data_IF_322803820551
#
_entry.id   IF_322803820551
#
_cell.length_a   1.000
_cell.length_b   1.000
_cell.length_c   1.000
_cell.angle_alpha   90.00
_cell.angle_beta   90.00
_cell.angle_gamma   90.00
#
_symmetry.space_group_name_H-M   'P 1'
#
loop_
_entity.id
_entity.type
_entity.pdbx_description
1 polymer ?
#
# COMPACT_ATOMS: atom_id res chain seq x y z
N UNK A 1 -31.86 -19.67 -7.92
CA UNK A 1 -31.35 -18.23 -6.52
C UNK A 1 -30.42 -17.18 -7.43
N UNK A 2 -29.52 -17.52 -8.37
CA UNK A 2 -28.62 -16.94 -8.99
C UNK A 2 -28.70 -15.75 -9.61
N UNK A 3 -29.81 -15.80 -10.85
CA UNK A 3 -30.58 -15.13 -11.53
C UNK A 3 -31.20 -13.67 -10.87
N UNK A 4 -32.24 -14.64 -9.67
CA UNK A 4 -32.67 -13.60 -8.95
C UNK A 4 -31.55 -12.44 -7.89
N UNK A 5 -30.69 -12.73 -7.47
CA UNK A 5 -29.21 -11.84 -7.43
C UNK A 5 -28.81 -10.87 -8.14
N UNK A 6 -28.70 -11.47 -9.54
CA UNK A 6 -28.29 -10.50 -10.65
C UNK A 6 -29.43 -9.58 -10.95
N UNK A 7 -31.13 -10.18 -10.94
CA UNK A 7 -31.58 -9.01 -11.02
C UNK A 7 -31.77 -7.99 -10.44
N UNK A 8 -31.44 -8.44 -8.68
CA UNK A 8 -31.22 -7.43 -7.77
C UNK A 8 -30.19 -6.61 -7.77
N UNK A 9 -28.77 -7.08 -8.10
CA UNK A 9 -27.78 -6.50 -8.41
C UNK A 9 -27.77 -4.84 -9.88
N UNK A 10 -28.77 -5.65 -10.68
CA UNK A 10 -28.70 -4.53 -11.75
C UNK A 10 -29.77 -2.68 -11.33
N UNK A 11 -30.88 -3.57 -10.80
CA UNK A 11 -31.69 -2.39 -10.36
C UNK A 11 -32.16 -2.31 -8.97
N UNK A 12 -31.54 -1.33 -8.16
CA UNK A 12 -31.94 -0.98 -6.64
C UNK A 12 -32.97 -1.31 -6.18
N UNK A 13 -33.93 -0.71 -6.81
CA UNK A 13 -35.61 -0.77 -6.52
C UNK A 13 -35.90 -2.29 -6.49
N UNK A 14 -35.61 -3.53 -6.73
CA UNK A 14 -35.82 -5.19 -6.84
C UNK A 14 -35.45 -5.39 -5.46
N UNK A 15 -34.13 -4.72 -4.84
CA UNK A 15 -33.58 -4.40 -4.12
C UNK A 15 -34.21 -4.11 -2.35
N UNK A 16 -35.38 -4.77 -1.85
CA UNK A 16 -36.25 -4.10 -0.93
C UNK A 16 -35.39 -3.32 0.63
N UNK A 17 -34.73 -4.32 0.89
CA UNK A 17 -34.09 -3.40 2.11
C UNK A 17 -33.20 -2.33 1.62
N UNK A 18 -32.65 -2.21 0.48
CA UNK A 18 -31.79 -1.13 0.09
C UNK A 18 -32.03 -0.18 -0.20
N UNK A 19 -33.30 -0.53 -0.74
CA UNK A 19 -34.78 0.90 -1.17
C UNK A 19 -34.94 1.15 -0.38
N UNK A 20 -35.61 0.46 1.14
CA UNK A 20 -36.43 1.52 1.73
C UNK A 20 -35.13 1.93 3.00
N UNK A 21 -33.97 1.13 3.06
CA UNK A 21 -32.70 1.88 4.00
C UNK A 21 -32.31 3.52 3.23
N UNK A 22 -32.17 3.20 1.93
CA UNK A 22 -31.48 3.95 1.18
C UNK A 22 -32.44 5.59 0.52
N UNK A 23 -33.71 5.39 0.59
CA UNK A 23 -34.73 6.27 0.05
C UNK A 23 -34.96 7.73 0.20
N UNK A 24 -34.19 8.15 1.11
CA UNK A 24 -34.07 9.31 1.49
C UNK A 24 -32.63 10.26 1.38
N UNK A 25 -31.94 9.07 1.68
CA UNK A 25 -30.48 9.33 1.68
C UNK A 25 -30.48 9.56 -0.28
N UNK A 26 -30.89 8.88 -1.34
CA UNK A 26 -30.78 9.04 -2.51
C UNK A 26 -31.48 10.47 -2.59
N UNK A 27 -32.56 10.63 -2.39
CA UNK A 27 -33.00 11.65 -2.48
C UNK A 27 -32.75 13.37 -2.29
N UNK A 28 -31.98 12.92 -0.91
CA UNK A 28 -31.25 14.62 -0.55
C UNK A 28 -29.77 14.41 -1.04
N UNK A 29 -29.14 13.11 -1.36
CA UNK A 29 -27.56 13.50 -1.90
C UNK A 29 -26.88 12.84 -3.55
N UNK A 30 -28.01 12.36 -4.21
CA UNK A 30 -27.98 11.76 -5.19
C UNK A 30 -28.94 12.78 -6.64
N UNK A 31 -28.47 13.73 -7.00
CA UNK A 31 -28.72 14.70 -8.12
C UNK A 31 -28.11 14.57 -9.06
N UNK A 32 -28.42 14.25 -10.43
CA UNK A 32 -29.92 13.71 -11.01
C UNK A 32 -29.90 12.36 -10.54
N UNK A 33 -31.36 12.24 -10.32
CA UNK A 33 -31.63 10.49 -9.83
C UNK A 33 -31.55 9.46 -10.59
N UNK A 34 -30.05 9.09 -10.45
CA UNK A 34 -29.80 7.92 -10.88
C UNK A 34 -30.85 6.44 -11.26
N UNK A 35 -30.76 6.40 -12.53
CA UNK A 35 -31.71 4.96 -12.88
C UNK A 35 -31.28 3.68 -12.29
N UNK A 36 -29.90 3.57 -12.75
CA UNK A 36 -29.20 2.08 -12.44
C UNK A 36 -28.62 2.27 -10.72
N UNK A 37 -28.59 0.95 -10.35
CA UNK A 37 -28.19 0.53 -9.13
C UNK A 37 -26.45 0.81 -9.13
N UNK A 38 -25.96 0.75 -10.19
CA UNK A 38 -24.33 1.15 -9.75
C UNK A 38 -24.19 2.61 -9.57
N UNK A 39 -24.81 3.60 -10.57
CA UNK A 39 -25.11 4.81 -9.99
C UNK A 39 -25.54 5.46 -8.89
N UNK A 40 -26.52 4.47 -8.36
CA UNK A 40 -26.58 5.02 -6.64
C UNK A 40 -26.03 4.72 -6.13
N UNK A 41 -25.66 3.28 -5.94
CA UNK A 41 -24.46 3.54 -5.12
C UNK A 41 -22.89 4.05 -5.31
N UNK A 42 -22.28 4.30 -6.55
CA UNK A 42 -21.58 5.02 -6.37
C UNK A 42 -21.83 6.52 -5.88
N UNK A 43 -22.66 7.23 -6.19
CA UNK A 43 -22.99 8.08 -5.69
C UNK A 43 -23.24 8.13 -3.69
N UNK A 44 -23.62 7.45 -3.13
CA UNK A 44 -23.82 6.95 -1.97
C UNK A 44 -22.40 6.90 -0.99
N UNK A 45 -21.55 5.88 -1.70
CA UNK A 45 -20.38 5.92 -1.70
C UNK A 45 -19.82 7.40 -1.39
N UNK A 46 -19.57 7.85 -2.59
CA UNK A 46 -18.51 9.67 -2.41
C UNK A 46 -19.25 10.28 -1.61
N UNK A 47 -20.77 10.09 -1.34
CA UNK A 47 -21.09 11.11 0.31
C UNK A 47 -20.49 10.33 1.02
N UNK A 48 -20.48 8.92 1.66
CA UNK A 48 -19.61 8.86 3.04
C UNK A 48 -18.47 9.06 2.63
N UNK A 49 -17.90 8.60 1.95
CA UNK A 49 -16.44 9.79 1.38
C UNK A 49 -15.62 10.81 1.71
N UNK A 50 -16.91 11.82 1.35
CA UNK A 50 -17.17 13.44 1.62
C UNK A 50 -17.20 13.29 3.44
N UNK A 51 -17.80 12.36 4.16
CA UNK A 51 -17.89 12.62 5.36
C UNK A 51 -16.88 12.51 6.35
N UNK A 52 -16.13 10.94 5.73
CA UNK A 52 -14.82 11.01 6.77
C UNK A 52 -14.14 11.95 6.29
N UNK A 53 -14.03 12.44 5.38
CA UNK A 53 -12.40 13.68 4.64
C UNK A 53 -13.03 14.60 5.73
N UNK A 54 -14.24 15.09 6.16
CA UNK A 54 -14.63 16.76 6.46
C UNK A 54 -15.11 16.65 8.12
N UNK A 55 -14.76 15.63 8.89
CA UNK A 55 -15.30 14.70 10.47
C UNK A 55 -16.71 15.99 10.48
N UNK A 56 -17.60 16.08 9.48
CA UNK A 56 -19.04 16.39 9.28
C UNK A 56 -19.83 15.55 9.74
N UNK A 57 -21.11 15.91 10.09
CA UNK A 57 -22.16 15.02 10.66
C UNK A 57 -22.37 13.55 9.64
N UNK A 58 -22.58 12.54 9.52
CA UNK A 58 -22.84 11.80 9.15
C UNK A 58 -23.86 12.23 7.79
N UNK A 59 -23.52 12.49 6.68
CA UNK A 59 -25.15 12.55 5.92
C UNK A 59 -25.66 11.70 5.12
N UNK A 60 -25.37 9.90 5.48
CA UNK A 60 -25.84 9.34 5.16
C UNK A 60 -26.37 8.54 6.24
N UNK A 61 -27.82 7.81 6.39
CA UNK A 61 -28.60 7.66 7.63
C UNK A 61 -27.47 6.11 7.96
N UNK A 62 -27.52 5.97 9.25
CA UNK A 62 -26.82 4.26 9.56
C UNK A 62 -27.28 3.22 8.73
N UNK A 63 -28.83 2.77 8.93
CA UNK A 63 -29.63 2.55 7.83
C UNK A 63 -28.88 1.77 6.95
N UNK A 64 -28.73 3.06 6.16
CA UNK A 64 -28.35 2.59 4.24
C UNK A 64 -26.54 2.35 4.38
N UNK A 65 -26.06 3.36 5.26
CA UNK A 65 -24.92 2.70 5.68
C UNK A 65 -24.50 0.87 5.31
N UNK A 66 -25.38 0.88 6.42
CA UNK A 66 -25.01 -1.02 6.79
C UNK A 66 -25.72 -1.81 5.16
N UNK A 67 -26.69 -1.19 4.91
CA UNK A 67 -27.11 -1.71 3.70
C UNK A 67 -26.32 -1.39 2.65
N UNK A 68 -25.82 0.08 2.49
CA UNK A 68 -24.73 -0.11 1.23
C UNK A 68 -23.17 -1.24 1.51
N UNK A 69 -22.81 -0.91 2.68
CA UNK A 69 -21.93 -2.01 2.47
C UNK A 69 -22.26 -3.83 2.25
N UNK A 70 -23.23 -4.14 3.01
CA UNK A 70 -23.58 -5.61 2.12
C UNK A 70 -24.06 -5.50 0.79
N UNK A 71 -24.29 -4.78 0.01
CA UNK A 71 -24.30 -4.58 -1.59
C UNK A 71 -23.14 -4.29 -2.24
N UNK A 72 -22.02 -3.57 -1.40
CA UNK A 72 -20.60 -3.52 -1.86
C UNK A 72 -20.31 -5.29 -1.75
N UNK A 73 -19.67 -5.22 -0.51
CA UNK A 73 -19.32 -6.67 0.02
C UNK A 73 -19.86 -7.70 -0.96
N UNK A 74 -21.51 -7.98 -1.42
CA UNK A 74 -21.70 -9.01 -2.28
C UNK A 74 -21.25 -8.74 -3.52
N UNK A 75 -21.20 -7.82 -4.31
CA UNK A 75 -20.85 -6.92 -5.88
C UNK A 75 -19.09 -7.57 -5.55
N UNK A 76 -18.23 -7.15 -4.62
CA UNK A 76 -17.01 -7.51 -4.48
C UNK A 76 -16.62 -9.16 -4.19
N UNK A 77 -18.03 -9.84 -4.26
CA UNK A 77 -17.24 -11.37 -3.56
C UNK A 77 -17.87 -12.19 -4.70
N UNK A 78 -17.97 -11.87 -5.87
CA UNK A 78 -18.19 -12.36 -7.12
C UNK A 78 -18.45 -11.56 -8.55
N UNK A 79 -17.51 -12.11 -9.49
CA UNK A 79 -17.20 -10.61 -10.80
C UNK A 79 -18.65 -11.20 -11.85
N UNK A 80 -19.59 -12.11 -11.33
CA UNK A 80 -21.37 -11.99 -11.97
C UNK A 80 -21.56 -11.62 -11.11
N UNK A 81 -21.87 -10.81 -10.44
CA UNK A 81 -22.24 -9.71 -8.89
C UNK A 81 -22.53 -8.78 -9.29
N UNK A 82 -21.09 -8.13 -10.29
CA UNK A 82 -20.93 -6.69 -10.76
C UNK A 82 -20.98 -6.72 -11.98
N UNK A 83 -22.18 -6.86 -12.81
CA UNK A 83 -22.59 -6.44 -14.19
C UNK A 83 -21.71 -5.99 -14.97
N UNK A 84 -21.26 -4.91 -14.11
CA UNK A 84 -20.35 -3.91 -15.31
C UNK A 84 -18.86 -4.04 -15.05
N UNK A 85 -18.44 -4.62 -13.91
CA UNK A 85 -16.71 -5.41 -14.01
C UNK A 85 -16.80 -6.99 -15.01
N UNK A 86 -17.89 -7.75 -15.07
CA UNK A 86 -18.03 -8.80 -16.01
C UNK A 86 -18.14 -7.73 -17.38
N UNK A 87 -19.10 -7.39 -18.01
CA UNK A 87 -18.76 -6.99 -19.12
C UNK A 87 -17.28 -6.10 -19.70
N UNK A 88 -16.86 -5.20 -18.76
CA UNK A 88 -16.07 -4.84 -19.32
C UNK A 88 -14.90 -5.29 -19.24
N UNK A 89 -14.38 -6.19 -17.92
CA UNK A 89 -13.36 -7.72 -18.02
C UNK A 89 -13.77 -8.75 -18.63
N UNK A 90 -14.74 -8.92 -19.43
CA UNK A 90 -14.92 -10.29 -19.85
C UNK A 90 -13.94 -11.06 -20.97
N UNK A 91 -13.16 -10.08 -22.00
CA UNK A 91 -12.10 -10.72 -22.77
C UNK A 91 -10.98 -10.51 -21.95
N UNK A 92 -10.49 -9.97 -21.17
CA UNK A 92 -9.20 -10.14 -19.94
C UNK A 92 -9.56 -11.62 -19.40
N UNK A 93 -10.69 -11.57 -18.58
CA UNK A 93 -11.00 -12.79 -17.79
C UNK A 93 -10.22 -13.90 -18.83
N UNK A 94 -11.42 -14.29 -19.85
CA UNK A 94 -10.91 -15.55 -20.45
C UNK A 94 -9.54 -15.56 -21.20
N UNK A 95 -8.98 -14.45 -21.16
CA UNK A 95 -7.22 -14.49 -21.55
C UNK A 95 -6.36 -14.60 -20.50
N UNK A 96 -6.41 -14.17 -19.30
CA UNK A 96 -5.85 -14.37 -18.56
C UNK A 96 -5.67 -15.69 -17.26
N UNK A 97 -7.37 -15.33 -17.07
CA UNK A 97 -7.83 -15.60 -15.48
C UNK A 97 -9.04 -17.09 -16.43
N UNK A 98 -8.95 -17.64 -17.61
CA UNK A 98 -9.86 -18.51 -17.69
C UNK A 98 -9.60 -19.89 -16.83
N UNK A 99 -8.33 -20.05 -16.45
CA UNK A 99 -8.56 -20.97 -15.38
C UNK A 99 -8.49 -21.22 -13.86
N UNK A 100 -8.76 -19.73 -13.43
CA UNK A 100 -9.18 -19.39 -11.97
C UNK A 100 -10.38 -19.94 -11.39
N UNK A 101 -10.18 -20.87 -10.39
CA UNK A 101 -11.65 -21.52 -10.44
C UNK A 101 -11.94 -20.70 -8.20
N UNK A 102 -11.31 -19.38 -8.51
CA UNK A 102 -11.69 -18.58 -7.16
C UNK A 102 -12.99 -18.19 -6.91
N UNK A 103 -13.65 -17.97 -5.92
CA UNK A 103 -15.21 -18.53 -5.39
C UNK A 103 -15.33 -16.83 -5.74
N UNK A 104 -14.46 -15.70 -6.33
CA UNK A 104 -14.37 -14.57 -6.60
C UNK A 104 -14.78 -14.35 -8.26
N UNK A 105 -15.09 -15.42 -8.70
CA UNK A 105 -15.13 -15.83 -10.28
C UNK A 105 -14.13 -15.10 -10.89
N UNK A 106 -12.68 -14.93 -10.30
CA UNK A 106 -11.54 -14.45 -10.99
C UNK A 106 -11.43 -12.56 -10.89
N UNK A 107 -12.03 -12.18 -10.51
CA UNK A 107 -11.31 -10.85 -9.36
C UNK A 107 -10.31 -10.58 -8.90
N UNK A 108 -9.59 -11.31 -8.22
CA UNK A 108 -8.64 -11.52 -7.74
C UNK A 108 -7.39 -11.73 -8.45
N UNK A 109 -7.81 -12.68 -9.39
CA UNK A 109 -6.74 -12.70 -10.86
C UNK A 109 -6.35 -11.98 -11.38
N UNK A 110 -7.49 -11.03 -12.02
CA UNK A 110 -7.61 -10.09 -12.48
C UNK A 110 -6.75 -8.97 -12.28
N UNK A 111 -6.79 -8.37 -10.55
CA UNK A 111 -6.19 -7.75 -10.35
C UNK A 111 -4.64 -7.65 -9.72
N UNK A 112 -4.50 -8.96 -10.15
CA UNK A 112 -2.84 -9.45 -10.02
C UNK A 112 -2.10 -9.33 -11.06
N UNK A 113 -3.32 -8.79 -12.53
CA UNK A 113 -2.55 -8.57 -13.36
C UNK A 113 -1.78 -7.54 -13.71
N UNK A 114 -0.87 -7.04 -14.64
CA UNK A 114 -0.24 -5.98 -14.95
C UNK A 114 -1.35 -4.91 -15.80
N UNK A 115 -1.65 -3.51 -14.81
CA UNK A 115 -2.62 -2.66 -15.44
C UNK A 115 -2.30 -2.69 -16.95
N UNK A 116 -1.13 -2.48 -17.53
CA UNK A 116 -0.84 -2.57 -19.14
C UNK A 116 -1.29 -3.31 -19.86
N UNK A 117 -1.62 -4.82 -18.79
CA UNK A 117 -1.88 -5.83 -19.94
C UNK A 117 -3.40 -5.89 -20.50
N UNK A 118 -3.81 -5.50 -19.21
CA UNK A 118 -5.93 -5.25 -19.33
C UNK A 118 -6.18 -4.22 -19.72
N UNK A 119 -7.67 -4.59 -20.68
CA UNK A 119 -8.12 -3.47 -21.77
C UNK A 119 -8.63 -2.28 -20.42
N UNK A 120 -8.65 -1.12 -20.87
CA UNK A 120 -8.69 -0.04 -20.28
C UNK A 120 -10.04 0.60 -19.73
N UNK A 121 -10.91 -0.41 -20.10
CA UNK A 121 -12.29 -0.34 -18.69
C UNK A 121 -12.34 -1.23 -18.31
N UNK A 122 -11.82 -2.07 -18.41
CA UNK A 122 -11.40 -3.31 -17.35
C UNK A 122 -10.69 -2.76 -16.29
N UNK A 123 -9.75 -2.54 -16.47
CA UNK A 123 -8.47 -1.82 -15.38
C UNK A 123 -9.64 -0.32 -14.64
N UNK A 124 -10.27 0.58 -15.65
CA UNK A 124 -10.89 1.17 -14.95
C UNK A 124 -12.33 0.83 -13.65
N UNK A 125 -12.74 -0.27 -13.76
CA UNK A 125 -13.66 -1.04 -13.40
C UNK A 125 -13.13 -1.66 -11.84
N UNK A 126 -12.28 -2.42 -12.35
CA UNK A 126 -11.22 -2.88 -11.59
C UNK A 126 -10.58 -1.82 -10.42
N UNK A 127 -9.89 -0.74 -10.74
CA UNK A 127 -9.31 0.54 -9.89
C UNK A 127 -10.56 0.81 -9.05
N UNK A 128 -12.11 1.25 -9.44
CA UNK A 128 -13.12 1.64 -9.03
C UNK A 128 -13.06 0.68 -7.37
N UNK A 129 -13.63 -0.40 -7.94
CA UNK A 129 -13.05 -1.66 -6.58
C UNK A 129 -12.40 -1.71 -6.19
N UNK A 130 -11.07 -1.59 -6.12
CA UNK A 130 -10.12 -1.68 -5.21
C UNK A 130 -9.89 -0.41 -4.28
N UNK A 131 -10.49 0.79 -5.07
CA UNK A 131 -10.82 1.94 -3.67
C UNK A 131 -11.51 2.23 -3.43
N UNK A 132 -12.74 1.52 -3.19
CA UNK A 132 -14.13 1.42 -2.37
C UNK A 132 -13.56 0.08 -1.30
N UNK A 133 -12.73 -0.55 -1.78
CA UNK A 133 -12.19 -2.09 -0.72
C UNK A 133 -10.86 -1.02 0.87
N UNK A 134 -10.11 -0.03 -0.41
CA UNK A 134 -9.63 0.17 0.45
C UNK A 134 -9.57 1.39 1.40
N UNK A 135 -11.00 1.85 1.13
CA UNK A 135 -11.34 3.45 1.63
C UNK A 135 -12.86 2.63 2.96
N UNK A 136 -12.97 1.23 2.30
CA UNK A 136 -13.74 0.81 3.59
C UNK A 136 -13.28 -0.85 3.37
N UNK A 137 -12.37 -1.07 4.88
CA UNK A 137 -11.98 -2.89 4.65
C UNK A 137 -13.21 -3.55 4.87
N UNK A 138 -14.20 -3.60 5.51
CA UNK A 138 -15.67 -4.50 5.31
C UNK A 138 -15.83 -4.25 4.23
N UNK A 139 -15.55 -3.96 3.13
CA UNK A 139 -16.76 -4.27 1.59
C UNK A 139 -15.25 -5.01 1.08
N UNK A 140 -13.83 -5.38 1.68
CA UNK A 140 -13.15 -6.40 1.09
C UNK A 140 -13.43 -7.43 1.08
N UNK A 141 -13.96 -8.35 -0.06
CA UNK A 141 -14.67 -9.92 0.64
C UNK A 141 -13.60 -10.45 1.30
N UNK A 142 -12.24 -10.51 -0.05
CA UNK A 142 -11.00 -11.48 -0.17
C UNK A 142 -10.51 -10.97 1.54
N UNK A 143 -10.08 -9.91 1.85
CA UNK A 143 -9.58 -9.50 2.91
C UNK A 143 -10.36 -10.12 4.20
N UNK A 144 -11.48 -9.87 4.50
CA UNK A 144 -12.39 -10.35 5.43
C UNK A 144 -12.61 -11.78 5.47
N UNK A 145 -12.41 -12.45 4.18
CA UNK A 145 -12.85 -13.74 4.36
C UNK A 145 -11.09 -14.68 4.73
N UNK A 146 -10.36 -14.00 3.92
CA UNK A 146 -8.66 -14.62 4.31
C UNK A 146 -8.50 -14.11 5.86
N UNK A 147 -8.79 -13.41 6.42
CA UNK A 147 -8.01 -12.79 7.62
C UNK A 147 -9.01 -12.60 9.07
N UNK A 148 -10.18 -13.34 8.47
CA UNK A 148 -11.56 -13.70 9.24
C UNK A 148 -11.09 -14.09 11.26
N UNK A 149 -9.65 -14.66 11.22
CA UNK A 149 -9.36 -15.39 12.30
C UNK A 149 -8.45 -13.87 12.93
N UNK A 150 -7.74 -13.43 12.25
CA UNK A 150 -6.92 -12.39 12.48
C UNK A 150 -7.43 -11.12 13.13
N UNK A 151 -8.31 -10.90 11.98
CA UNK A 151 -9.35 -10.03 12.54
C UNK A 151 -10.13 -9.92 13.76
N UNK A 152 -10.85 -11.05 13.75
CA UNK A 152 -11.62 -11.31 15.39
C UNK A 152 -10.44 -11.05 16.38
N UNK A 153 -9.63 -11.32 16.68
CA UNK A 153 -8.65 -11.62 17.37
C UNK A 153 -7.82 -10.37 17.79
N UNK A 154 -7.12 -9.94 16.74
CA UNK A 154 -6.61 -8.77 17.14
C UNK A 154 -7.16 -7.20 16.47
N UNK A 155 -8.02 -7.09 15.73
CA UNK A 155 -8.40 -6.12 14.94
C UNK A 155 -10.21 -5.83 15.54
N UNK A 156 -10.63 -6.26 16.67
CA UNK A 156 -11.98 -6.71 16.65
C UNK A 156 -12.36 -4.99 17.66
N UNK A 157 -13.10 -4.25 17.28
CA UNK A 157 -13.35 -2.50 17.41
C UNK A 157 -12.82 -1.60 16.76
N UNK A 158 -12.02 -1.87 15.21
CA UNK A 158 -11.28 -1.32 14.80
C UNK A 158 -11.92 -0.22 13.73
N UNK A 159 -12.08 0.83 13.28
CA UNK A 159 -12.92 1.48 12.56
C UNK A 159 -12.28 0.57 11.16
N UNK A 160 -13.69 0.38 9.95
CA UNK A 160 -13.42 -0.72 9.36
C UNK A 160 -12.15 0.04 7.92
N UNK A 161 -12.04 1.50 8.05
CA UNK A 161 -10.79 1.57 7.38
C UNK A 161 -9.45 1.58 7.94
N UNK A 162 -9.18 0.96 9.26
CA UNK A 162 -8.09 0.70 10.09
C UNK A 162 -7.95 -0.63 10.30
N UNK A 163 -8.65 -1.48 10.14
CA UNK A 163 -8.78 -2.91 9.75
C UNK A 163 -7.04 -3.92 8.85
N UNK A 164 -6.86 -3.12 8.04
CA UNK A 164 -4.98 -3.29 7.04
C UNK A 164 -4.43 -2.87 7.79
N UNK A 165 -4.37 -1.63 8.30
CA UNK A 165 -3.20 -1.37 9.68
C UNK A 165 -3.01 -2.01 10.70
N UNK A 166 -4.40 -2.30 11.33
CA UNK A 166 -3.94 -3.49 12.68
C UNK A 166 -3.45 -4.63 12.23
N UNK A 167 -4.00 -5.32 10.90
CA UNK A 167 -3.75 -6.44 10.50
C UNK A 167 -1.93 -5.73 10.04
N UNK A 168 -1.36 -5.18 10.02
CA UNK A 168 -0.23 -5.17 9.51
C UNK A 168 0.79 -4.93 10.72
N UNK A 169 0.65 -4.29 11.61
CA UNK A 169 1.15 -4.60 13.14
C UNK A 169 1.11 -5.77 13.64
N UNK A 170 0.56 -6.38 13.25
CA UNK A 170 0.33 -8.18 13.99
C UNK A 170 0.79 -9.15 13.26
N UNK A 171 1.03 -8.93 11.53
CA UNK A 171 1.61 -9.18 10.85
C UNK A 171 2.88 -10.32 10.92
N UNK A 172 3.45 -9.35 11.74
CA UNK A 172 4.91 -10.11 12.25
C UNK A 172 4.91 -11.33 13.16
N UNK A 173 4.35 -11.59 13.82
CA UNK A 173 3.64 -12.87 14.88
C UNK A 173 4.10 -14.02 14.02
N UNK A 174 4.61 -14.89 14.85
CA UNK A 174 4.94 -16.33 14.41
C UNK A 174 3.96 -17.27 13.91
N UNK A 175 3.01 -16.96 14.89
CA UNK A 175 1.00 -17.64 14.63
C UNK A 175 0.51 -16.91 13.44
N UNK A 176 0.79 -15.39 12.82
CA UNK A 176 -0.39 -15.46 12.10
C UNK A 176 -0.53 -16.21 11.30
N UNK A 177 -1.72 -15.86 10.01
CA UNK A 177 -2.12 -17.23 9.58
C UNK A 177 -1.63 -16.65 7.96
N UNK A 178 -1.09 -17.91 7.39
CA UNK A 178 -0.62 -17.30 6.20
C UNK A 178 -1.23 -17.31 4.82
N UNK A 179 -2.39 -17.37 5.00
CA UNK A 179 -3.81 -17.11 4.09
C UNK A 179 -3.80 -15.74 4.19
N UNK A 180 -4.07 -14.87 5.56
CA UNK A 180 -4.36 -13.76 5.53
C UNK A 180 -2.98 -13.01 5.40
N UNK A 181 -1.40 -13.64 5.43
CA UNK A 181 -0.36 -12.65 5.08
C UNK A 181 -0.72 -12.50 3.81
N UNK A 182 -1.02 -13.62 3.14
CA UNK A 182 -1.11 -13.28 1.57
C UNK A 182 -1.67 -12.42 1.07
N UNK A 183 -2.99 -12.23 1.51
CA UNK A 183 -4.09 -11.16 1.03
C UNK A 183 -3.62 -9.92 1.54
N UNK A 184 -2.99 -9.55 2.61
CA UNK A 184 -2.42 -8.94 3.36
C UNK A 184 -1.25 -8.00 2.47
N UNK A 185 -0.24 -8.85 2.32
CA UNK A 185 0.84 -8.46 1.00
C UNK A 185 0.17 -7.71 -0.17
N UNK A 186 -0.70 -8.20 -0.71
CA UNK A 186 -1.92 -8.10 -1.93
C UNK A 186 -1.58 -6.71 -1.84
N UNK A 187 -2.46 -6.32 -0.77
CA UNK A 187 -2.99 -5.00 -0.66
C UNK A 187 -1.74 -4.56 -0.29
N UNK A 188 -0.78 -4.53 0.32
CA UNK A 188 0.24 -3.61 0.57
C UNK A 188 0.66 -3.55 -0.82
N UNK A 189 0.99 -4.28 -1.54
CA UNK A 189 1.98 -4.00 -2.98
C UNK A 189 0.91 -3.19 -3.58
N UNK A 190 -0.65 -2.95 -3.95
CA UNK A 190 -1.55 -2.45 -4.21
C UNK A 190 -1.64 -1.28 -4.11
N UNK A 191 -1.60 -0.62 -2.86
CA UNK A 191 -1.21 0.41 -1.89
C UNK A 191 -0.05 1.32 -2.62
N UNK A 192 1.11 0.54 -2.37
CA UNK A 192 2.69 0.63 -3.43
C UNK A 192 2.36 1.58 -4.22
N UNK A 193 1.74 0.61 -5.59
CA UNK A 193 1.74 0.99 -6.99
C UNK A 193 0.98 2.23 -6.97
N UNK A 194 -0.19 2.46 -6.17
CA UNK A 194 -1.24 3.67 -6.46
C UNK A 194 -1.63 3.94 -5.17
N UNK A 195 -1.01 5.32 -4.87
CA UNK A 195 -1.24 5.98 -3.40
C UNK A 195 -2.35 6.89 -3.59
N UNK A 196 -3.11 6.11 -4.24
CA UNK A 196 -4.95 6.26 -4.03
C UNK A 196 -5.72 5.19 -3.24
N UNK A 197 -5.18 4.26 -3.78
CA UNK A 197 -5.47 2.51 -2.51
C UNK A 197 -5.04 3.03 -1.23
N UNK A 198 -3.78 4.01 -1.24
CA UNK A 198 -3.69 4.35 0.41
C UNK A 198 -4.70 5.49 0.77
N UNK A 199 -5.92 5.31 1.43
CA UNK A 199 -6.25 6.66 1.88
C UNK A 199 -5.83 7.36 3.14
N UNK A 200 -4.89 6.64 3.17
CA UNK A 200 -3.93 7.92 4.70
C UNK A 200 -2.83 8.48 4.58
N UNK A 201 -2.02 7.56 3.28
CA UNK A 201 -1.06 8.71 2.23
C UNK A 201 -1.87 9.77 1.57
N UNK A 202 -2.82 9.30 0.81
CA UNK A 202 -3.86 10.37 0.31
C UNK A 202 -3.98 11.10 0.56
N UNK A 203 -5.14 11.49 1.78
CA UNK A 203 -5.11 12.28 2.81
C UNK A 203 -3.79 13.17 3.54
N UNK A 204 -3.28 12.40 3.74
CA UNK A 204 -1.75 13.19 4.87
C UNK A 204 -1.21 14.34 3.49
N UNK A 205 -1.08 13.68 2.55
CA UNK A 205 0.09 14.23 1.47
C UNK A 205 -0.74 14.90 0.05
N UNK A 206 -2.01 14.82 -0.06
CA UNK A 206 -2.50 15.69 -0.65
C UNK A 206 -2.27 16.74 -1.25
N UNK A 207 -1.53 17.75 -0.17
CA UNK A 207 -1.17 19.35 -0.75
C UNK A 207 0.41 19.10 -1.27
N UNK A 208 0.89 18.32 -0.48
CA UNK A 208 2.74 17.95 -1.32
C UNK A 208 2.30 17.10 -1.63
N UNK A 209 1.65 16.07 -2.41
CA UNK A 209 1.54 16.11 -4.02
C UNK A 209 1.79 16.92 -5.18
N UNK A 210 0.32 17.58 -4.70
CA UNK A 210 0.26 18.89 -5.66
C UNK A 210 1.59 19.70 -5.32
N UNK A 211 2.02 19.73 -4.78
CA UNK A 211 2.99 20.91 -5.17
C UNK A 211 4.57 20.59 -5.54
N UNK A 212 4.79 19.08 -4.71
CA UNK A 212 5.84 18.94 -5.30
C UNK A 212 5.91 17.71 -6.47
N UNK A 213 4.81 16.93 -7.04
CA UNK A 213 4.83 15.95 -7.66
C UNK A 213 3.67 16.17 -8.67
N UNK A 214 3.36 17.20 -9.43
CA UNK A 214 2.08 17.85 -9.90
C UNK A 214 2.46 17.03 -11.66
N UNK A 215 3.74 16.75 -11.96
CA UNK A 215 3.91 16.57 -12.98
C UNK A 215 4.09 15.41 -13.32
N UNK A 216 4.27 13.99 -12.42
CA UNK A 216 3.31 13.30 -12.68
C UNK A 216 2.28 12.94 -12.50
N UNK A 217 1.43 13.70 -11.62
CA UNK A 217 0.42 13.65 -12.03
C UNK A 217 -0.84 14.53 -13.41
N UNK A 218 -0.04 15.44 -14.15
CA UNK A 218 -0.38 15.71 -15.18
C UNK A 218 -0.02 15.06 -16.37
N UNK A 219 0.92 14.05 -16.21
CA UNK A 219 1.26 13.23 -17.23
C UNK A 219 0.37 11.81 -17.21
N UNK A 220 -0.15 11.51 -15.83
CA UNK A 220 -0.89 10.41 -15.77
C UNK A 220 -2.67 11.04 -16.14
N UNK A 221 -2.60 12.48 -15.91
CA UNK A 221 -4.13 13.01 -16.71
C UNK A 221 -3.98 12.53 -17.64
N UNK A 222 -2.93 13.36 -18.82
CA UNK A 222 -2.66 13.49 -20.22
C UNK A 222 -2.64 12.11 -20.79
N UNK A 223 -2.94 10.87 -20.26
CA UNK A 223 -3.33 9.57 -20.76
C UNK A 223 -2.20 8.48 -20.02
N UNK A 224 -1.04 8.81 -19.05
CA UNK A 224 0.01 8.01 -18.67
C UNK A 224 -0.27 6.68 -18.15
N UNK A 225 0.39 5.61 -18.02
CA UNK A 225 -0.09 4.73 -17.85
C UNK A 225 0.20 4.00 -16.29
N UNK A 226 -0.59 4.68 -15.51
CA UNK A 226 -0.83 4.52 -13.66
C UNK A 226 0.27 5.15 -13.16
N UNK A 227 0.78 4.98 -11.90
CA UNK A 227 1.14 5.92 -10.57
C UNK A 227 2.88 4.75 -10.34
N UNK A 228 2.35 3.97 -11.05
CA UNK A 228 3.36 2.84 -10.70
C UNK A 228 4.62 3.07 -9.42
N UNK A 229 4.03 3.10 -8.62
CA UNK A 229 4.72 3.60 -7.29
C UNK A 229 5.55 5.14 -7.69
N UNK A 230 5.51 6.04 -8.42
CA UNK A 230 5.91 7.15 -9.05
C UNK A 230 5.67 8.44 -7.92
N UNK A 231 4.33 8.32 -7.49
CA UNK A 231 4.31 9.45 -6.36
C UNK A 231 4.57 8.94 -5.26
N UNK A 232 4.84 7.93 -4.41
CA UNK A 232 5.40 7.55 -3.82
C UNK A 232 6.75 7.90 -3.59
N UNK A 233 7.72 7.52 -4.33
CA UNK A 233 9.29 7.64 -4.93
C UNK A 233 9.37 9.16 -4.69
N UNK A 234 8.32 10.07 -5.76
CA UNK A 234 8.38 11.30 -5.74
C UNK A 234 8.79 11.77 -4.52
N UNK A 235 7.63 11.57 -3.42
CA UNK A 235 7.37 11.96 -2.35
C UNK A 235 8.91 11.42 -1.14
N UNK A 236 8.83 10.14 -1.63
CA UNK A 236 10.36 9.78 -0.38
C UNK A 236 11.26 10.48 -0.96
N UNK A 237 11.58 11.25 -2.22
CA UNK A 237 13.17 11.67 -2.86
C UNK A 237 13.00 13.32 -2.16
N UNK A 238 11.10 13.52 -2.09
CA UNK A 238 11.51 15.16 -1.59
C UNK A 238 11.62 15.24 0.00
N UNK A 239 11.00 13.85 0.85
CA UNK A 239 12.05 13.74 2.28
C UNK A 239 13.59 14.00 2.22
N UNK A 240 13.70 13.00 1.37
CA UNK A 240 15.65 13.10 1.60
C UNK A 240 16.07 14.38 1.03
N UNK A 241 15.93 14.79 -0.01
CA UNK A 241 16.15 16.41 -0.52
C UNK A 241 15.69 17.57 1.16
N UNK A 242 15.23 17.17 2.49
CA UNK A 242 14.53 17.72 3.40
C UNK A 242 13.91 19.12 2.88
N UNK A 243 13.47 18.75 1.69
CA UNK A 243 12.19 19.96 1.29
C UNK A 243 11.11 19.58 2.59
N UNK A 244 10.12 20.86 2.89
CA UNK A 244 9.44 20.83 4.17
C UNK A 244 8.26 19.93 3.54
N UNK A 245 7.69 18.96 3.63
CA UNK A 245 6.21 18.17 4.07
C UNK A 245 5.77 18.13 5.06
N UNK A 246 4.20 18.23 4.87
CA UNK A 246 3.50 18.21 6.36
C UNK A 246 4.21 17.00 7.43
N UNK A 247 4.09 17.43 8.18
CA UNK A 247 4.33 16.32 9.62
C UNK A 247 3.51 14.77 9.22
N UNK A 248 1.89 15.20 8.90
CA UNK A 248 1.23 14.10 8.27
C UNK A 248 1.59 13.21 7.18
N UNK A 249 2.21 13.78 6.60
CA UNK A 249 2.41 12.92 5.36
C UNK A 249 4.03 12.53 5.34
N UNK A 250 4.93 12.83 6.22
CA UNK A 250 6.24 12.74 6.75
C UNK A 250 5.60 11.44 7.14
N UNK A 251 5.19 11.14 8.45
CA UNK A 251 4.63 9.61 9.24
C UNK A 251 3.74 8.87 8.02
N UNK A 252 2.93 9.39 7.28
CA UNK A 252 2.51 8.01 6.11
C UNK A 252 3.68 7.79 5.31
N UNK A 253 4.85 8.34 4.58
CA UNK A 253 5.90 8.21 3.81
C UNK A 253 6.69 7.32 4.77
N UNK A 254 7.42 7.38 5.76
CA UNK A 254 7.49 6.58 6.72
C UNK A 254 7.35 5.05 6.99
N UNK A 255 5.79 5.09 7.55
CA UNK A 255 4.94 3.84 7.32
C UNK A 255 5.07 2.86 6.00
N UNK A 256 5.58 3.63 4.73
CA UNK A 256 5.62 2.96 3.30
C UNK A 256 6.76 2.73 3.38
N UNK A 257 7.50 3.91 3.61
CA UNK A 257 9.39 2.54 3.76
C UNK A 257 9.47 1.66 4.75
N UNK A 258 8.54 1.66 5.42
CA UNK A 258 8.72 -0.02 6.53
C UNK A 258 8.23 -0.94 5.79
N UNK A 259 7.11 -0.57 4.93
CA UNK A 259 5.88 -1.39 4.23
C UNK A 259 7.11 -2.39 3.09
N UNK A 260 7.31 -1.23 2.28
CA UNK A 260 8.55 -1.96 1.44
C UNK A 260 9.85 -2.59 1.62
N UNK A 261 10.62 -1.94 2.95
CA UNK A 261 11.23 -3.01 3.76
C UNK A 261 11.09 -4.33 4.17
N UNK A 262 10.06 -4.90 4.39
CA UNK A 262 9.40 -5.44 4.89
C UNK A 262 9.10 -7.07 3.47
N UNK A 263 8.65 -5.91 3.06
CA UNK A 263 7.75 -6.70 1.59
C UNK A 263 8.55 -6.02 0.76
N UNK A 264 9.71 -6.88 -0.67
CA UNK A 264 10.29 -6.22 -1.66
C UNK A 264 8.81 -5.63 -3.00
N UNK A 265 8.37 -6.32 -3.21
CA UNK A 265 7.05 -5.94 -4.08
C UNK A 265 6.39 -4.88 -4.10
N UNK A 266 6.37 -4.58 -2.08
CA UNK A 266 5.70 -3.04 -2.11
C UNK A 266 7.21 -1.92 -2.64
N UNK A 267 8.15 -1.90 -3.40
CA UNK A 267 8.74 -1.01 -3.81
C UNK A 267 8.57 -1.45 -5.53
N UNK A 268 7.51 -1.17 -5.91
CA UNK A 268 7.68 -0.66 -7.37
C UNK A 268 8.39 -0.33 -8.42
N UNK A 269 9.46 0.60 -7.92
CA UNK A 269 10.02 1.35 -8.53
C UNK A 269 11.36 0.31 -8.98
N UNK A 270 12.05 -0.34 -7.23
CA UNK A 270 12.66 -1.44 -6.82
C UNK A 270 12.13 -2.46 -8.36
N UNK A 271 11.67 -3.12 -7.98
CA UNK A 271 11.29 -3.95 -9.64
C UNK A 271 11.58 -3.59 -10.48
N UNK A 272 11.02 -2.64 -11.14
CA UNK A 272 11.27 -2.11 -12.13
C UNK A 272 13.52 -1.67 -12.66
N UNK A 273 13.67 -1.07 -11.59
CA UNK A 273 15.11 -0.67 -11.64
C UNK A 273 15.79 -1.96 -11.74
N UNK A 274 15.46 -3.18 -10.89
CA UNK A 274 16.47 -4.08 -10.61
C UNK A 274 16.28 -5.46 -10.83
N UNK A 275 16.02 -5.52 -11.65
CA UNK A 275 14.96 -6.93 -12.52
C UNK A 275 15.44 -7.80 -12.43
N UNK A 276 16.94 -8.15 -12.57
CA UNK A 276 18.12 -8.98 -12.91
C UNK A 276 18.71 -9.42 -11.45
N UNK A 277 19.08 -8.15 -10.97
CA UNK A 277 19.69 -7.99 -9.21
C UNK A 277 18.70 -8.86 -8.61
N UNK A 278 17.26 -8.86 -9.02
CA UNK A 278 16.33 -9.39 -7.47
C UNK A 278 15.86 -10.69 -7.99
N UNK A 279 15.81 -11.02 -9.31
CA UNK A 279 15.88 -12.65 -9.74
C UNK A 279 16.96 -13.22 -9.58
N UNK A 280 18.33 -13.09 -9.27
CA UNK A 280 19.29 -13.57 -8.84
C UNK A 280 19.47 -13.66 -7.30
N UNK A 281 18.76 -12.48 -6.30
CA UNK A 281 18.64 -12.41 -5.12
C UNK A 281 17.52 -13.37 -4.48
N UNK A 282 16.08 -13.68 -5.10
CA UNK A 282 15.55 -14.44 -5.33
C UNK A 282 15.79 -16.09 -5.84
N UNK A 283 16.69 -16.00 -6.51
CA UNK A 283 17.16 -17.68 -6.44
C UNK A 283 18.33 -17.98 -5.25
N UNK A 284 18.34 -17.19 -4.75
CA UNK A 284 19.42 -17.69 -3.13
C UNK A 284 18.22 -17.73 -1.95
N UNK A 285 18.11 -16.83 -1.57
CA UNK A 285 16.92 -16.66 -0.74
C UNK A 285 15.43 -16.47 -0.75
N UNK A 286 14.36 -17.38 -0.14
CA UNK A 286 13.11 -17.08 0.05
C UNK A 286 12.72 -16.16 0.73
N UNK A 287 12.93 -15.69 1.55
CA UNK A 287 12.25 -14.37 2.14
C UNK A 287 12.49 -13.05 2.24
N UNK A 288 11.64 -12.41 1.80
CA UNK A 288 11.98 -10.66 1.33
C UNK A 288 12.88 -9.81 2.62
N UNK A 289 13.03 -10.31 3.45
CA UNK A 289 13.96 -9.74 4.35
C UNK A 289 15.81 -10.12 3.88
N UNK A 290 15.92 -11.38 3.59
CA UNK A 290 16.73 -11.61 3.22
C UNK A 290 17.35 -11.69 1.50
N UNK A 291 16.19 -11.13 0.73
CA UNK A 291 16.27 -10.49 -0.49
C UNK A 291 16.83 -8.83 -0.66
N UNK A 292 16.13 -8.05 0.22
CA UNK A 292 16.61 -6.92 0.51
C UNK A 292 18.01 -6.87 0.75
N UNK A 293 18.48 -7.95 1.87
CA UNK A 293 20.01 -7.91 2.24
C UNK A 293 20.94 -8.36 0.95
N UNK A 294 20.30 -9.31 0.51
CA UNK A 294 21.59 -9.51 -0.71
C UNK A 294 21.33 -8.39 -1.83
N UNK A 295 20.73 -7.23 -2.15
CA UNK A 295 20.73 -6.20 -2.24
C UNK A 295 21.74 -5.50 -2.13
N UNK A 296 21.53 -5.18 -1.03
CA UNK A 296 22.31 -4.09 -0.45
C UNK A 296 23.30 -4.51 0.15
N UNK A 297 23.82 -5.85 0.02
CA UNK A 297 24.94 -6.55 -0.12
C UNK A 297 25.66 -6.30 -1.50
N UNK A 298 25.30 -6.84 -2.54
CA UNK A 298 25.53 -6.87 -4.03
C UNK A 298 26.05 -5.07 -4.20
N UNK A 299 24.66 -4.33 -3.80
CA UNK A 299 25.36 -2.81 -4.10
C UNK A 299 26.64 -2.30 -3.10
N UNK A 300 26.51 -2.50 -2.11
CA UNK A 300 28.16 -2.51 -1.41
C UNK A 300 29.21 -2.70 -2.09
N UNK A 301 29.27 -3.88 -2.77
CA UNK A 301 30.27 -5.00 -3.42
C UNK A 301 30.06 -4.27 -5.00
N UNK A 302 29.14 -3.41 -5.43
CA UNK A 302 29.47 -3.02 -6.80
C UNK A 302 28.91 -4.53 -7.81
N UNK A 303 28.41 -4.97 -7.23
CA UNK A 303 27.98 -6.48 -8.21
C UNK A 303 26.53 -6.45 -8.48
N UNK A 304 25.85 -5.10 -8.20
CA UNK A 304 24.17 -4.80 -9.14
C UNK A 304 24.53 -5.00 -10.72
N UNK A 305 23.39 -5.65 -11.62
CA UNK A 305 23.39 -5.69 -12.92
C UNK A 305 22.37 -5.47 -13.39
N UNK A 306 22.23 -4.40 -13.30
CA UNK A 306 20.59 -3.35 -14.00
C UNK A 306 21.01 -2.21 -14.07
N UNK A 307 22.31 -1.92 -13.53
CA UNK A 307 23.15 -0.36 -13.96
C UNK A 307 22.82 0.64 -13.35
N UNK A 308 23.08 1.84 -13.50
CA UNK A 308 22.55 2.67 -12.82
C UNK A 308 21.69 3.20 -12.31
N UNK A 309 20.80 3.09 -12.85
CA UNK A 309 19.13 3.44 -11.90
C UNK A 309 19.05 2.13 -11.03
N UNK A 310 19.08 1.11 -11.12
CA UNK A 310 19.09 0.28 -9.63
C UNK A 310 20.35 0.64 -8.57
N UNK A 311 21.26 0.70 -8.94
CA UNK A 311 22.35 1.34 -8.21
C UNK A 311 21.86 2.93 -7.71
N UNK A 312 21.34 3.67 -8.21
CA UNK A 312 20.76 4.66 -7.56
C UNK A 312 19.97 4.16 -6.65
N UNK A 313 18.48 3.83 -6.59
CA UNK A 313 17.67 3.53 -6.14
C UNK A 313 17.78 2.43 -4.80
N UNK A 314 18.77 1.52 -5.04
CA UNK A 314 19.13 0.82 -4.05
C UNK A 314 20.24 2.18 -3.01
N UNK A 315 21.02 2.76 -3.48
CA UNK A 315 21.36 3.91 -2.62
C UNK A 315 20.51 4.40 -2.05
N UNK A 316 19.20 4.99 -2.22
CA UNK A 316 18.27 6.17 -2.24
C UNK A 316 17.67 4.90 -0.77
N UNK A 317 17.45 3.45 -1.12
CA UNK A 317 16.82 3.01 -0.15
C UNK A 317 17.77 2.67 1.33
N UNK A 318 19.02 2.84 1.13
CA UNK A 318 20.03 2.57 2.07
C UNK A 318 20.11 3.98 2.55
N UNK A 319 19.55 5.30 2.09
CA UNK A 319 19.66 6.51 2.79
C UNK A 319 18.43 6.87 3.65
N UNK A 320 17.24 5.94 3.19
CA UNK A 320 16.16 5.51 3.66
C UNK A 320 16.08 4.92 5.51
N UNK A 321 16.92 4.05 5.33
CA UNK A 321 17.45 3.41 6.49
C UNK A 321 18.01 3.96 7.44
N UNK A 322 19.16 4.99 6.64
CA UNK A 322 19.91 6.04 7.72
C UNK A 322 18.84 7.39 8.15
N UNK A 323 17.73 7.93 7.53
CA UNK A 323 17.47 8.76 8.21
C UNK A 323 15.86 7.80 9.06
N UNK A 324 15.35 6.58 8.94
CA UNK A 324 14.46 6.38 9.96
C UNK A 324 15.31 4.91 10.32
N UNK A 325 14.96 4.61 11.53
CA UNK A 325 15.58 2.94 11.40
C UNK A 325 14.70 2.35 11.70
N UNK A 326 13.06 2.49 11.66
CA UNK A 326 12.17 1.62 11.56
C UNK A 326 12.27 1.28 10.02
N UNK A 327 12.70 2.29 9.15
CA UNK A 327 12.70 1.65 7.94
C UNK A 327 13.69 0.80 7.35
N UNK A 328 14.67 -0.08 8.55
CA UNK A 328 15.20 -0.88 8.67
C UNK A 328 14.73 -1.90 9.74
N UNK A 329 14.21 -3.12 9.42
CA UNK A 329 13.85 -4.20 10.13
C UNK A 329 14.69 -4.96 10.80
N UNK A 330 16.22 -5.07 9.89
CA UNK A 330 16.86 -5.75 10.55
C UNK A 330 17.84 -4.94 11.50
N UNK A 331 17.97 -3.72 11.40
CA UNK A 331 18.97 -3.26 12.21
C UNK A 331 18.30 -3.24 13.20
N UNK A 332 16.83 -2.54 13.33
CA UNK A 332 15.81 -2.32 14.42
C UNK A 332 15.54 -3.25 15.35
N UNK A 333 15.63 -4.83 14.42
CA UNK A 333 15.34 -5.66 15.50
C UNK A 333 16.81 -5.92 16.30
N UNK A 334 17.57 -6.13 15.62
CA UNK A 334 19.26 -6.11 16.22
C UNK A 334 19.32 -5.55 17.32
N UNK A 335 19.36 -3.85 17.15
CA UNK A 335 19.39 -2.86 18.22
C UNK A 335 17.94 -2.24 19.25
N UNK A 336 17.25 -3.10 19.11
CA UNK A 336 16.13 -2.89 20.37
C UNK A 336 16.05 -2.76 21.32
N UNK A 337 17.44 -3.70 22.09
CA UNK A 337 17.85 -3.76 23.55
C UNK A 337 18.23 -2.15 23.83
N UNK A 338 19.49 -1.91 22.84
CA UNK A 338 20.54 -0.85 23.08
C UNK A 338 19.75 0.68 22.61
N UNK A 339 18.88 0.60 21.87
CA UNK A 339 17.75 1.53 21.87
C UNK A 339 17.19 1.94 22.82
N UNK A 340 16.70 1.17 23.21
CA UNK A 340 15.87 1.01 24.92
C UNK A 340 16.85 1.79 25.57
N UNK A 341 17.72 1.08 25.57
CA UNK A 341 19.15 1.38 27.16
C UNK A 341 19.53 2.63 26.37
N UNK A 342 20.24 3.15 25.46
CA UNK A 342 20.98 4.39 24.88
C UNK A 342 20.63 5.26 24.45
N UNK A 343 18.91 5.66 23.96
CA UNK A 343 18.54 6.28 23.18
C UNK A 343 16.73 6.03 22.89
N UNK A 344 16.63 6.14 24.39
CA UNK A 344 15.05 6.11 24.45
C UNK A 344 14.51 7.52 24.55
N UNK A 345 15.54 8.15 25.32
CA UNK A 345 14.84 9.98 25.00
C UNK A 345 15.35 10.64 23.40
N UNK A 346 15.80 9.68 22.50
CA UNK A 346 16.06 10.05 21.60
C UNK A 346 14.59 9.99 20.17
N UNK A 347 14.03 11.25 19.76
CA UNK A 347 12.79 11.34 18.94
C UNK A 347 12.81 10.15 17.65
N UNK A 348 12.01 9.47 17.23
CA UNK A 348 12.33 9.14 16.12
C UNK A 348 12.58 9.67 14.77
N UNK A 349 13.05 9.48 13.27
CA UNK A 349 13.36 10.39 12.18
C UNK A 349 14.46 11.45 12.22
N UNK A 350 14.87 11.86 10.97
CA UNK A 350 16.29 12.74 11.10
C UNK A 350 16.99 11.95 11.45
N UNK A 351 17.42 10.57 11.23
CA UNK A 351 18.27 10.00 11.03
C UNK A 351 18.89 10.02 13.17
N UNK A 352 17.97 10.60 13.81
CA UNK A 352 18.86 10.74 15.31
C UNK A 352 18.69 9.45 15.76
N UNK A 353 17.97 8.14 15.88
CA UNK A 353 18.46 7.32 16.00
C UNK A 353 19.50 6.44 15.52
N UNK A 354 19.57 6.37 14.44
CA UNK A 354 21.13 6.00 13.92
C UNK A 354 21.90 6.95 14.48
N UNK A 355 21.92 8.09 14.47
CA UNK A 355 23.38 8.99 14.81
C UNK A 355 23.55 8.61 16.67
N UNK A 356 22.73 8.47 17.55
CA UNK A 356 22.56 8.15 18.94
C UNK A 356 23.54 6.84 18.89
N UNK A 357 22.89 5.22 18.15
CA UNK A 357 23.61 4.07 17.85
C UNK A 357 24.97 4.61 18.06
N UNK A 358 24.82 5.44 16.75
CA UNK A 358 26.94 5.51 16.26
C UNK A 358 27.47 6.35 17.36
N UNK A 359 26.74 7.26 17.94
CA UNK A 359 27.61 7.78 18.87
C UNK A 359 27.98 7.24 20.62
N UNK A 360 27.30 5.95 20.70
CA UNK A 360 27.57 5.23 21.73
C UNK A 360 27.92 3.94 21.18
N UNK A 361 28.33 3.89 19.71
CA UNK A 361 29.55 3.00 19.40
C UNK A 361 30.70 3.51 19.63
N UNK A 362 31.01 4.80 19.49
CA UNK A 362 32.06 5.25 19.15
C UNK A 362 32.68 5.28 20.56
N UNK A 363 31.71 5.72 21.66
CA UNK A 363 32.13 5.46 23.11
C UNK A 363 32.65 4.69 24.13
N UNK A 364 34.27 4.84 24.58
CA UNK A 364 34.92 3.52 24.98
C UNK A 364 34.17 2.89 26.66
N UNK A 365 32.92 4.27 27.10
CA UNK A 365 31.92 3.52 28.06
C UNK A 365 31.48 2.53 27.74
N UNK A 366 30.75 2.70 26.85
CA UNK A 366 29.63 1.76 26.59
C UNK A 366 29.32 0.80 25.37
N UNK A 367 29.03 -0.38 25.86
CA UNK A 367 29.47 -1.58 24.34
C UNK A 367 27.84 -2.10 24.34
N UNK A 368 27.66 -1.68 22.74
CA UNK A 368 26.77 -2.34 21.85
C UNK A 368 26.74 -3.78 22.39
N UNK A 369 25.32 -4.59 21.92
CA UNK A 369 25.17 -5.81 21.96
C UNK A 369 25.70 -6.48 20.71
N UNK A 370 26.56 -7.54 21.12
CA UNK A 370 27.18 -8.03 19.69
C UNK A 370 26.47 -8.44 18.55
N UNK A 371 25.25 -8.41 18.32
CA UNK A 371 24.36 -8.29 16.98
C UNK A 371 23.95 -6.90 16.76
N UNK A 372 24.13 -6.18 17.88
CA UNK A 372 23.60 -4.80 17.05
C UNK A 372 24.82 -4.32 16.22
N UNK A 373 26.27 -4.40 17.21
CA UNK A 373 27.23 -3.19 16.39
C UNK A 373 27.51 -4.34 15.23
N UNK A 374 27.89 -5.57 14.73
CA UNK A 374 27.99 -5.82 13.84
C UNK A 374 26.88 -5.89 12.91
N UNK A 375 25.39 -5.22 13.00
CA UNK A 375 25.00 -4.56 11.74
C UNK A 375 25.20 -3.57 11.79
N UNK A 376 25.05 -2.46 12.43
CA UNK A 376 25.31 -1.35 12.68
C UNK A 376 27.00 -0.81 12.12
N UNK A 377 27.87 -1.83 12.27
CA UNK A 377 29.00 -1.10 10.88
C UNK A 377 28.77 -1.90 9.69
N UNK A 378 28.21 -2.64 9.60
CA UNK A 378 27.51 -3.11 8.25
C UNK A 378 26.81 -1.56 7.67
N UNK A 379 25.34 -1.23 7.83
CA UNK A 379 25.01 0.01 7.77
C UNK A 379 25.81 1.33 7.59
N UNK A 380 26.75 1.84 8.43
CA UNK A 380 27.61 2.78 8.08
C UNK A 380 28.18 2.45 6.70
N UNK A 381 29.03 1.57 6.80
CA UNK A 381 30.09 1.12 5.77
C UNK A 381 28.69 1.12 4.46
N UNK A 382 27.50 0.54 4.31
CA UNK A 382 26.50 0.49 2.57
C UNK A 382 26.38 2.34 3.08
N UNK A 383 25.99 3.46 4.09
CA UNK A 383 26.00 4.33 4.17
C UNK A 383 26.79 5.24 3.04
N UNK A 384 28.04 4.77 3.96
CA UNK A 384 29.52 5.67 3.20
C UNK A 384 29.13 5.14 1.61
N UNK A 385 29.22 4.45 1.14
CA UNK A 385 28.83 3.84 -0.53
C UNK A 385 27.75 4.57 -1.45
N UNK A 386 26.42 4.72 -0.46
CA UNK A 386 25.73 5.81 -0.64
C UNK A 386 25.50 6.80 -0.60
N UNK A 387 26.03 7.45 -0.47
CA UNK A 387 26.55 9.36 -0.06
C UNK A 387 27.52 9.19 -1.40
N UNK A 388 28.27 8.83 -2.07
CA UNK A 388 29.46 8.33 -2.79
C UNK A 388 28.31 8.86 -4.07
N UNK A 389 27.40 7.40 -3.95
CA UNK A 389 26.83 7.24 -5.55
C UNK A 389 26.16 8.58 -5.92
N UNK A 390 25.24 9.08 -4.73
CA UNK A 390 24.54 10.06 -4.74
C UNK A 390 24.94 11.02 -4.92
N UNK A 391 26.45 11.48 -4.33
CA UNK A 391 26.96 13.11 -4.46
C UNK A 391 27.31 13.12 -6.10
N UNK A 392 28.22 11.95 -6.58
CA UNK A 392 28.69 11.90 -7.94
C UNK A 392 27.71 12.16 -9.28
N UNK A 393 26.40 12.02 -9.06
CA UNK A 393 25.17 12.36 -9.88
C UNK A 393 24.95 13.79 -9.35
N UNK A 394 24.78 14.82 -8.53
CA UNK A 394 24.94 16.16 -8.41
C UNK A 394 25.51 16.78 -9.04
N UNK A 395 26.48 16.12 -9.72
CA UNK A 395 27.96 16.86 -10.40
C UNK A 395 27.67 16.82 -11.98
N UNK A 396 26.62 15.48 -12.41
CA UNK A 396 26.37 15.50 -13.82
C UNK A 396 24.94 15.53 -14.15
N UNK A 397 23.95 16.25 -13.28
CA UNK A 397 22.98 17.43 -13.52
C UNK A 397 23.53 18.52 -13.45
#
# INVERSE_FOLDING_TARGET
MEQWQILTMQNWRFSFKFKDACKEDIQDHCEPKPKKKEDVIRCLVEAVATDTVEEQKHRISKDCRAQLKFELLQKHSNIKLDPALEAACHDDLQQFCAYDKGEDGGIECLKSQKPKTLKKECRKQLFQEEKEEANDNEVDFTLLRGCKREIKEHCSGEESRNILRCLKDFSVDNNFDQKCLKVLNKRVIQQSQDYRLNPFLKQACSQDVTKYCSDIINEFQNGGNGFEGRVVDCLKQTALKKLPLSESCHKEIILNMVDAAKLVEADPVLERSCPQSLLYCRSVYQTDKDISECLKIMFKKGGLQDGAECERHVAEIVEETGADIHADPVLHSACAVDLRKFCHDVAPGEGRMFACLVSVSKEKSFTLEHECNSVLTKRIEMFGVAVKVIALRKIKD
#
